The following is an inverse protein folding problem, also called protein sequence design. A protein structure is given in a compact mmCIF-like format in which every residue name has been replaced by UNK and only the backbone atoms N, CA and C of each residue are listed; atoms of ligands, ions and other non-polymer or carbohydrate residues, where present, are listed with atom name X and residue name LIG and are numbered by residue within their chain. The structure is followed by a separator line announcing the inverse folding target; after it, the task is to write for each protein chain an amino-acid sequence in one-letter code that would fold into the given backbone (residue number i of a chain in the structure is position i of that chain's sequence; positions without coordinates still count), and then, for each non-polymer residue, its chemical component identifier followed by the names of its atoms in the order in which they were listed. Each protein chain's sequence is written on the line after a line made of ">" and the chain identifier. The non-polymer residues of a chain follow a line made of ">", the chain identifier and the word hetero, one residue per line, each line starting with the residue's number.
data_IF_633048269924
#
_entry.id   IF_633048269924
#
_cell.length_a   1.000
_cell.length_b   1.000
_cell.length_c   1.000
_cell.angle_alpha   90.00
_cell.angle_beta   90.00
_cell.angle_gamma   90.00
#
_symmetry.space_group_name_H-M   'P 1'
#
loop_
_entity.id
_entity.type
_entity.pdbx_description
1 polymer ?
#
# COMPACT_ATOMS: atom_id res chain seq x y z
N UNK A 1 10.78 7.67 -9.75
CA UNK A 1 12.03 6.56 -9.89
C UNK A 1 13.23 6.36 -8.58
N UNK A 2 13.39 5.49 -8.40
CA UNK A 2 14.45 5.18 -7.61
C UNK A 2 15.23 6.42 -7.27
N UNK A 3 15.87 6.19 -6.07
CA UNK A 3 17.16 7.30 -5.58
C UNK A 3 18.25 7.16 -6.28
N UNK A 4 19.31 7.98 -6.84
CA UNK A 4 20.53 7.87 -7.28
C UNK A 4 21.33 6.06 -7.19
N UNK A 5 21.11 5.86 -5.49
CA UNK A 5 22.07 4.95 -5.34
C UNK A 5 21.52 3.68 -5.55
N UNK A 6 20.04 3.58 -5.70
CA UNK A 6 19.63 2.69 -5.44
C UNK A 6 19.06 2.01 -6.94
N UNK A 7 19.17 2.77 -7.86
CA UNK A 7 18.58 2.56 -9.61
C UNK A 7 19.35 1.10 -9.81
N UNK A 8 20.49 1.44 -9.64
CA UNK A 8 21.14 -0.25 -10.03
C UNK A 8 20.51 -1.64 -9.63
N UNK A 9 20.23 -1.63 -8.55
CA UNK A 9 19.59 -2.71 -7.40
C UNK A 9 18.33 -3.02 -8.43
N UNK A 10 17.26 -1.75 -8.67
CA UNK A 10 16.20 -2.02 -9.08
C UNK A 10 15.72 -2.30 -10.46
N UNK A 11 16.84 -1.87 -11.20
CA UNK A 11 17.65 -2.28 -12.84
C UNK A 11 17.81 -4.15 -12.57
N UNK A 12 19.06 -4.48 -11.60
CA UNK A 12 19.29 -5.77 -11.75
C UNK A 12 18.22 -6.84 -11.71
N UNK A 13 17.71 -6.87 -10.49
CA UNK A 13 16.07 -7.58 -10.10
C UNK A 13 15.21 -7.29 -10.29
N UNK A 14 14.61 -6.21 -10.69
CA UNK A 14 13.06 -6.00 -12.21
C UNK A 14 13.55 -5.74 -13.31
N UNK A 15 14.51 -6.38 -13.84
CA UNK A 15 15.01 -6.45 -15.56
C UNK A 15 14.50 -4.76 -16.21
N UNK A 16 14.90 -3.59 -15.55
CA UNK A 16 14.66 -2.38 -15.84
C UNK A 16 12.66 -2.23 -16.04
N UNK A 17 11.89 -3.25 -15.87
CA UNK A 17 10.66 -2.66 -15.60
C UNK A 17 10.00 -1.56 -15.55
N UNK A 18 10.93 -1.34 -14.52
CA UNK A 18 10.49 0.14 -13.88
C UNK A 18 11.31 1.05 -14.12
N UNK A 19 11.62 1.22 -15.00
CA UNK A 19 13.17 2.20 -15.62
C UNK A 19 11.93 3.20 -16.33
N UNK A 20 11.14 2.40 -17.18
CA UNK A 20 10.45 3.36 -17.98
C UNK A 20 9.22 3.95 -17.63
N UNK A 21 8.79 3.82 -16.20
CA UNK A 21 7.87 4.74 -15.33
C UNK A 21 8.39 5.81 -14.63
N UNK A 22 7.95 6.77 -15.01
CA UNK A 22 8.04 8.28 -14.43
C UNK A 22 6.47 9.30 -13.84
N UNK A 23 6.91 10.09 -13.49
CA UNK A 23 5.64 11.07 -12.80
C UNK A 23 5.14 11.52 -14.13
N UNK A 24 5.28 11.31 -15.68
CA UNK A 24 4.71 11.51 -16.77
C UNK A 24 3.88 10.48 -17.00
N UNK A 25 3.95 9.09 -16.74
CA UNK A 25 3.28 8.12 -16.57
C UNK A 25 1.62 8.21 -16.35
N UNK A 26 0.82 7.26 -17.54
CA UNK A 26 -0.33 7.23 -17.22
C UNK A 26 -0.77 5.64 -16.16
N UNK A 27 -2.00 5.82 -15.81
CA UNK A 27 -2.43 5.18 -15.08
C UNK A 27 -2.26 3.09 -16.42
N UNK A 28 -2.52 3.67 -17.45
CA UNK A 28 -2.35 2.57 -18.48
C UNK A 28 -1.01 2.33 -18.87
N UNK A 29 -0.23 2.69 -18.41
CA UNK A 29 1.30 2.50 -19.21
C UNK A 29 1.66 1.67 -17.15
N UNK A 30 1.40 2.16 -16.15
CA UNK A 30 1.85 1.38 -14.87
C UNK A 30 1.07 -0.40 -15.31
N UNK A 31 -0.15 0.03 -15.31
CA UNK A 31 -0.95 -1.06 -15.52
C UNK A 31 -0.50 -1.76 -16.31
N UNK A 32 -0.16 -1.84 -17.68
CA UNK A 32 0.37 -2.59 -18.80
C UNK A 32 2.35 -3.12 -18.55
N UNK A 33 2.76 -2.38 -17.43
CA UNK A 33 4.21 -2.97 -16.68
C UNK A 33 3.89 -3.92 -15.56
N UNK A 34 2.33 -3.80 -15.30
CA UNK A 34 2.24 -4.72 -14.19
C UNK A 34 1.40 -6.13 -14.53
N UNK A 35 0.58 -5.97 -15.57
CA UNK A 35 -0.02 -6.84 -16.46
C UNK A 35 0.89 -7.96 -17.10
N UNK A 36 1.77 -7.65 -17.43
CA UNK A 36 3.23 -8.14 -18.21
C UNK A 36 4.07 -8.67 -17.01
N UNK A 37 4.18 -8.17 -15.76
CA UNK A 37 4.98 -8.58 -14.69
C UNK A 37 4.61 -9.77 -13.71
N UNK A 38 3.17 -9.99 -13.43
CA UNK A 38 2.34 -10.07 -12.65
C UNK A 38 2.66 -11.81 -12.48
N UNK A 39 2.93 -12.54 -13.04
CA UNK A 39 3.44 -14.11 -12.96
C UNK A 39 4.93 -13.99 -12.48
N UNK A 40 5.76 -13.45 -12.40
CA UNK A 40 7.21 -13.25 -12.15
C UNK A 40 7.47 -12.76 -10.83
N UNK A 41 6.80 -11.14 -10.43
CA UNK A 41 6.54 -10.26 -9.17
C UNK A 41 7.20 -10.94 -8.33
N UNK A 42 6.65 -11.75 -8.02
CA UNK A 42 6.52 -12.43 -6.71
C UNK A 42 8.41 -13.00 -6.32
N UNK A 43 8.79 -13.81 -7.49
CA UNK A 43 10.12 -14.36 -8.05
C UNK A 43 11.38 -13.29 -7.81
N UNK A 44 11.02 -12.38 -8.61
CA UNK A 44 11.57 -10.86 -8.85
C UNK A 44 11.99 -10.26 -7.04
N UNK A 45 10.53 -10.08 -6.86
CA UNK A 45 10.84 -9.36 -5.52
C UNK A 45 11.56 -10.40 -4.24
N UNK A 46 11.17 -11.60 -4.36
CA UNK A 46 12.64 -12.54 -3.75
C UNK A 46 13.99 -12.78 -4.03
N UNK A 47 13.75 -12.57 -5.26
CA UNK A 47 15.70 -12.47 -5.57
C UNK A 47 16.38 -10.94 -5.35
N UNK A 48 15.32 -9.86 -5.27
CA UNK A 48 15.61 -8.40 -4.55
C UNK A 48 16.13 -8.45 -2.98
N UNK A 49 14.91 -9.87 -2.59
CA UNK A 49 15.41 -9.68 -0.82
C UNK A 49 13.84 -8.50 -0.15
N UNK A 50 12.98 -8.66 -0.70
CA UNK A 50 12.06 -8.13 -0.53
C UNK A 50 11.34 -8.42 0.62
N UNK A 51 11.50 -7.93 1.85
CA UNK A 51 10.67 -8.27 3.12
C UNK A 51 9.96 -7.22 3.72
N UNK A 52 9.25 -6.30 3.20
CA UNK A 52 8.20 -5.44 3.63
C UNK A 52 7.08 -5.83 4.32
N UNK A 53 6.37 -6.84 3.65
CA UNK A 53 5.08 -7.11 3.91
C UNK A 53 4.93 -8.05 4.98
N UNK A 54 5.27 -8.38 6.01
CA UNK A 54 5.77 -8.98 7.23
C UNK A 54 5.86 -7.79 8.06
N UNK A 55 6.52 -7.01 8.48
CA UNK A 55 7.10 -5.68 9.19
C UNK A 55 6.04 -4.93 8.82
N UNK A 56 5.32 -4.20 8.20
CA UNK A 56 4.03 -3.44 7.57
C UNK A 56 2.88 -4.07 8.09
N UNK A 57 2.77 -5.03 8.18
CA UNK A 57 1.28 -5.99 9.24
C UNK A 57 1.57 -6.08 10.39
N UNK A 58 2.78 -5.99 10.83
CA UNK A 58 3.06 -5.83 12.14
C UNK A 58 3.14 -4.56 12.67
N UNK A 59 3.46 -3.57 12.15
CA UNK A 59 3.44 -2.00 12.51
C UNK A 59 1.80 -1.80 12.53
N UNK A 60 1.18 -2.45 11.60
CA UNK A 60 -0.04 -2.16 11.12
C UNK A 60 -1.34 -2.85 12.41
N UNK A 61 -0.88 -4.03 12.77
CA UNK A 61 -1.08 -4.50 13.65
C UNK A 61 -1.64 -3.72 15.18
N UNK A 62 -0.25 -2.93 15.50
CA UNK A 62 0.02 -2.57 16.69
C UNK A 62 -0.92 -1.21 16.80
N UNK A 63 -0.65 -0.71 15.27
CA UNK A 63 -1.50 0.66 15.17
C UNK A 63 -3.01 0.52 15.93
N UNK A 64 -3.64 -0.67 14.71
CA UNK A 64 -4.92 -1.23 15.28
C UNK A 64 -5.20 -1.66 16.80
N UNK A 65 -4.45 -2.17 17.58
CA UNK A 65 -4.85 -2.05 19.16
C UNK A 65 -4.78 -0.76 19.62
N UNK A 66 -3.98 -0.19 19.24
CA UNK A 66 -3.84 1.73 19.52
C UNK A 66 -5.14 2.09 19.68
N UNK A 67 -6.01 2.05 18.50
CA UNK A 67 -6.92 2.80 17.74
C UNK A 67 -8.37 2.14 18.13
N UNK A 68 -8.35 0.92 17.96
CA UNK A 68 -9.42 -0.18 18.23
C UNK A 68 -9.81 -0.40 19.93
N UNK A 69 -8.61 -0.57 20.23
CA UNK A 69 -8.36 -1.07 22.03
C UNK A 69 -8.83 -2.41 22.21
N UNK A 70 -8.86 -3.46 21.45
CA UNK A 70 -9.80 -5.02 21.38
C UNK A 70 -11.42 -5.14 21.38
N UNK A 71 -12.11 -3.77 20.92
CA UNK A 71 -13.56 -3.03 20.93
C UNK A 71 -14.34 -4.08 19.08
N UNK A 72 -13.26 -4.28 18.29
CA UNK A 72 -13.77 -5.08 17.40
C UNK A 72 -12.59 -6.28 17.19
N UNK A 73 -13.61 -7.67 17.20
CA UNK A 73 -12.20 -8.43 16.90
C UNK A 73 -11.56 -8.61 15.41
N UNK A 74 -10.45 -9.02 15.23
CA UNK A 74 -9.64 -8.82 14.15
C UNK A 74 -10.41 -9.29 12.78
N UNK A 75 -11.15 -10.27 12.94
CA UNK A 75 -11.95 -11.09 12.34
C UNK A 75 -12.99 -10.57 11.53
N UNK A 76 -13.49 -9.16 12.58
CA UNK A 76 -14.48 -8.45 11.71
C UNK A 76 -14.34 -7.59 11.38
N UNK A 77 -12.87 -6.23 11.61
CA UNK A 77 -12.30 -5.40 11.00
C UNK A 77 -12.24 -5.45 8.73
N UNK A 78 -12.92 -4.55 8.74
CA UNK A 78 -12.74 -4.73 7.62
C UNK A 78 -11.93 -3.92 7.02
N UNK A 79 -11.12 -4.85 6.20
CA UNK A 79 -9.75 -3.90 5.38
C UNK A 79 -9.86 -3.72 4.04
N UNK A 80 -9.21 -2.70 3.33
CA UNK A 80 -8.59 -2.28 2.69
C UNK A 80 -7.54 -2.87 2.20
N UNK A 81 -6.87 -3.50 1.33
CA UNK A 81 -5.45 -4.16 0.87
C UNK A 81 -5.39 -3.18 -0.38
N UNK A 82 -4.79 -1.79 -0.65
CA UNK A 82 -4.83 -0.72 -1.32
C UNK A 82 -3.33 -0.99 -2.36
N UNK A 83 -3.79 -1.40 -3.63
CA UNK A 83 -2.42 -1.76 -4.32
C UNK A 83 -1.76 -3.17 -3.50
N UNK A 84 -2.76 -4.15 -4.01
CA UNK A 84 -2.68 -5.27 -3.06
C UNK A 84 -1.77 -6.41 -3.84
N UNK A 85 -1.36 -5.61 -5.44
CA UNK A 85 -0.21 -6.37 -6.31
C UNK A 85 -0.50 -8.20 -6.23
N UNK A 86 0.15 -8.75 -6.06
CA UNK A 86 0.15 -10.23 -5.95
C UNK A 86 -0.40 -10.54 -4.44
N UNK A 87 -0.87 -9.89 -3.48
CA UNK A 87 -1.50 -10.36 -2.44
C UNK A 87 -0.90 -10.87 -1.60
N UNK A 88 0.47 -10.61 -0.98
CA UNK A 88 1.60 -10.53 0.20
C UNK A 88 1.13 -10.07 1.18
N UNK A 89 0.80 -8.93 0.84
CA UNK A 89 -0.29 -8.17 2.26
C UNK A 89 -0.42 -9.04 2.85
N UNK A 90 -1.76 -9.58 2.03
CA UNK A 90 -3.16 -10.23 2.53
C UNK A 90 -2.71 -11.65 3.08
N UNK A 91 -1.93 -12.63 2.49
CA UNK A 91 -1.40 -13.41 3.58
C UNK A 91 -0.53 -13.18 5.11
N UNK A 92 0.01 -12.06 4.84
CA UNK A 92 0.45 -11.77 6.14
C UNK A 92 -0.42 -10.90 7.09
N UNK A 93 -1.35 -10.24 6.69
CA UNK A 93 -2.72 -10.22 7.42
C UNK A 93 -3.60 -11.46 7.63
N UNK A 94 -3.92 -12.70 7.08
CA UNK A 94 -4.25 -13.66 7.73
C UNK A 94 -3.83 -14.29 8.28
N UNK A 95 -1.79 -14.31 8.17
CA UNK A 95 -1.65 -14.83 9.46
C UNK A 95 -1.40 -14.19 10.98
N UNK A 96 -1.88 -13.05 11.11
CA UNK A 96 -2.25 -11.62 11.94
C UNK A 96 -3.78 -11.89 11.83
N UNK A 97 -5.07 -13.19 12.18
CA UNK A 97 -5.74 -13.21 12.13
C UNK A 97 -7.15 -12.08 11.85
N UNK A 98 -6.66 -11.18 10.42
CA UNK A 98 -7.31 -10.50 9.90
C UNK A 98 -7.89 -10.90 8.66
N UNK A 99 -9.25 -11.56 8.33
CA UNK A 99 -9.96 -12.19 7.41
C UNK A 99 -11.04 -11.63 6.81
N UNK A 100 -11.15 -10.51 6.79
CA UNK A 100 -12.19 -9.34 6.31
C UNK A 100 -11.83 -8.38 5.09
N UNK A 101 -10.93 -8.71 4.33
CA UNK A 101 -9.73 -8.01 3.58
C UNK A 101 -10.20 -8.07 2.13
N UNK A 102 -10.71 -6.83 1.68
CA UNK A 102 -10.80 -6.95 0.09
C UNK A 102 -9.37 -6.17 -0.32
N UNK A 103 -8.97 -6.68 -1.70
CA UNK A 103 -7.71 -6.28 -2.79
C UNK A 103 -8.61 -5.24 -4.26
N UNK A 104 -7.82 -4.24 -3.64
CA UNK A 104 -7.80 -3.28 -5.11
C UNK A 104 -5.93 -3.20 -5.30
N UNK A 105 -5.98 -3.23 -6.79
CA UNK A 105 -5.05 -2.94 -7.46
C UNK A 105 -5.77 -2.35 -9.10
N UNK A 106 -4.77 -1.66 -9.48
CA UNK A 106 -5.05 -1.71 -11.28
C UNK A 106 -4.50 -2.66 -11.86
N UNK A 107 -4.00 -3.57 -11.80
CA UNK A 107 -3.75 -4.57 -12.55
C UNK A 107 -4.50 -5.79 -12.67
N UNK A 108 -5.54 -6.34 -13.33
CA UNK A 108 -5.82 -7.44 -13.05
C UNK A 108 -5.12 -8.42 -13.27
N UNK A 109 -4.30 -8.67 -13.64
CA UNK A 109 -3.18 -10.10 -13.72
C UNK A 109 -2.74 -10.35 -12.25
N UNK A 110 -2.08 -8.86 -11.77
CA UNK A 110 -1.91 -9.01 -10.40
C UNK A 110 -3.08 -9.23 -9.38
N UNK A 111 -4.21 -9.27 -9.61
CA UNK A 111 -5.42 -9.57 -9.06
C UNK A 111 -5.47 -11.06 -8.67
N UNK A 112 -5.31 -11.46 -10.16
CA UNK A 112 -5.41 -12.93 -10.70
C UNK A 112 -4.28 -14.09 -10.21
N UNK A 113 -3.28 -13.23 -9.69
CA UNK A 113 -2.15 -13.76 -8.90
C UNK A 113 -2.43 -13.85 -7.13
N UNK A 114 -3.03 -12.94 -6.57
CA UNK A 114 -3.59 -12.60 -5.64
C UNK A 114 -4.69 -13.65 -5.14
N UNK A 115 -5.61 -13.51 -6.15
CA UNK A 115 -6.90 -14.92 -6.08
C UNK A 115 -6.42 -16.31 -5.94
N UNK A 116 -5.37 -16.57 -6.17
CA UNK A 116 -4.45 -17.75 -6.10
C UNK A 116 -4.33 -18.25 -4.57
N UNK A 117 -3.65 -17.57 -3.66
CA UNK A 117 -3.64 -16.99 -2.17
C UNK A 117 -4.47 -17.38 -1.20
N UNK A 118 -5.74 -17.13 -1.84
CA UNK A 118 -7.27 -17.76 -0.98
C UNK A 118 -7.39 -16.47 -0.18
N UNK A 119 -7.40 -15.32 0.18
CA UNK A 119 -7.21 -14.91 1.36
C UNK A 119 -8.08 -13.22 1.78
N UNK A 120 -8.98 -13.08 0.07
CA UNK A 120 -9.35 -11.83 -0.15
C UNK A 120 -10.70 -12.34 -0.25
N UNK A 121 -12.04 -11.55 0.47
CA UNK A 121 -13.50 -11.72 -0.13
C UNK A 121 -13.31 -11.32 -1.15
N UNK A 122 -13.28 -9.84 -1.35
CA UNK A 122 -13.16 -8.87 -3.02
C UNK A 122 -12.03 -8.75 -3.48
N UNK A 123 -12.00 -8.60 -4.60
CA UNK A 123 -11.49 -8.52 -5.60
C UNK A 123 -11.67 -6.86 -6.53
N UNK A 124 -10.98 -5.78 -6.65
CA UNK A 124 -11.28 -4.92 -7.35
C UNK A 124 -10.29 -3.99 -8.02
N UNK A 125 -10.10 -4.18 -9.73
CA UNK A 125 -9.48 -3.90 -10.01
C UNK A 125 -9.84 -2.21 -10.81
N UNK A 126 -9.54 -1.29 -9.89
CA UNK A 126 -9.10 0.20 -10.45
C UNK A 126 -7.88 1.00 -10.33
N UNK A 127 -7.86 2.23 -10.73
CA UNK A 127 -6.62 2.84 -9.94
C UNK A 127 -6.65 3.60 -8.52
N UNK A 128 -6.06 3.30 -7.96
CA UNK A 128 -6.01 4.67 -6.84
C UNK A 128 -5.33 5.74 -7.12
N UNK A 129 -6.48 6.99 -6.65
CA UNK A 129 -5.90 8.21 -7.46
C UNK A 129 -6.60 8.94 -6.15
N UNK A 130 -6.91 10.43 -7.02
CA UNK A 130 -7.87 11.69 -6.45
C UNK A 130 -8.96 11.21 -6.70
N UNK A 131 -9.62 10.58 -7.57
CA UNK A 131 -11.31 9.92 -8.19
C UNK A 131 -11.21 9.13 -7.42
N UNK A 132 -13.11 8.86 -7.53
CA UNK A 132 -13.57 8.07 -6.45
C UNK A 132 -13.62 6.53 -7.25
N UNK A 133 -13.42 5.38 -6.28
CA UNK A 133 -13.28 4.41 -7.04
C UNK A 133 -14.40 3.45 -7.04
N UNK A 134 -14.28 3.27 -8.14
CA UNK A 134 -16.23 2.82 -8.51
C UNK A 134 -16.53 1.60 -7.81
N UNK A 135 -17.42 1.21 -7.32
CA UNK A 135 -17.65 0.38 -6.37
C UNK A 135 -17.70 0.11 -5.42
N UNK A 136 -17.16 1.12 -4.35
CA UNK A 136 -16.36 1.57 -3.07
C UNK A 136 -17.25 3.04 -2.27
N UNK A 137 -18.37 2.15 -1.74
CA UNK A 137 -18.70 3.06 -1.12
C UNK A 137 -17.87 4.38 0.00
N UNK A 138 -18.59 5.35 0.86
CA UNK A 138 -18.03 6.23 1.57
C UNK A 138 -17.66 5.72 2.96
N UNK A 139 -17.06 5.43 3.93
CA UNK A 139 -17.21 4.48 5.23
C UNK A 139 -17.22 2.89 5.02
N UNK A 140 -16.76 2.67 3.73
CA UNK A 140 -17.14 1.19 3.36
C UNK A 140 -16.21 0.29 4.21
N UNK A 141 -14.63 1.07 4.69
CA UNK A 141 -13.88 0.33 5.53
C UNK A 141 -13.63 1.27 6.99
N UNK A 142 -13.55 0.22 7.82
CA UNK A 142 -12.78 0.56 8.88
C UNK A 142 -11.18 0.70 9.22
N UNK A 143 -10.12 0.11 8.32
CA UNK A 143 -9.11 0.51 7.92
C UNK A 143 -8.44 0.02 6.59
N UNK A 144 -7.22 0.32 5.97
CA UNK A 144 -6.62 0.65 4.97
C UNK A 144 -5.80 0.44 5.00
N UNK A 145 -5.16 -0.48 4.25
CA UNK A 145 -3.18 -0.67 4.10
C UNK A 145 -2.96 -0.42 2.98
N UNK A 146 -1.34 0.41 2.73
CA UNK A 146 -1.08 0.56 1.53
C UNK A 146 0.50 0.33 1.33
N UNK A 147 0.82 -0.69 0.80
CA UNK A 147 1.89 -1.04 0.91
C UNK A 147 3.06 -1.11 -0.16
N UNK A 148 4.12 -0.82 -0.70
CA UNK A 148 5.11 -0.77 -1.71
C UNK A 148 4.54 0.15 -2.87
N UNK A 149 3.36 0.42 -2.98
CA UNK A 149 2.52 0.94 -3.95
C UNK A 149 2.75 2.67 -4.02
N UNK A 150 3.00 3.57 -3.00
CA UNK A 150 2.91 4.77 -3.21
C UNK A 150 4.27 5.32 -3.63
N UNK A 151 4.20 6.02 -4.93
CA UNK A 151 5.45 6.29 -5.63
C UNK A 151 4.87 7.88 -6.89
N UNK A 152 5.52 8.49 -6.96
CA UNK A 152 5.00 9.35 -8.13
C UNK A 152 4.71 9.22 -9.18
N UNK A 153 5.17 7.76 -9.79
CA UNK A 153 4.92 7.00 -10.93
C UNK A 153 3.63 6.69 -11.44
N UNK A 154 3.26 6.57 -9.85
CA UNK A 154 2.28 5.21 -9.53
C UNK A 154 0.71 5.40 -8.99
N UNK A 155 0.97 5.67 -7.32
CA UNK A 155 -0.18 6.07 -6.44
C UNK A 155 1.05 7.63 -6.26
N UNK A 156 -0.04 8.51 -6.66
CA UNK A 156 1.02 9.77 -6.56
C UNK A 156 -0.31 9.94 -4.89
N UNK A 157 0.66 11.47 -4.01
CA UNK A 157 0.31 11.41 -2.72
C UNK A 157 -1.58 11.85 -2.71
N UNK A 158 -2.50 13.00 -3.91
CA UNK A 158 -3.29 12.91 -3.91
C UNK A 158 -4.30 12.10 -3.66
N UNK A 159 -3.94 10.64 -3.58
CA UNK A 159 -4.99 9.33 -3.50
C UNK A 159 -5.28 9.53 -1.99
N UNK A 160 -4.41 9.95 -1.25
CA UNK A 160 -5.08 9.94 0.17
C UNK A 160 -6.13 10.75 0.75
N UNK A 161 -7.09 11.37 -0.33
CA UNK A 161 -7.99 11.96 -0.22
C UNK A 161 -9.03 10.93 -0.24
N UNK A 162 -8.68 9.78 -1.27
CA UNK A 162 -9.87 8.70 -1.72
C UNK A 162 -9.49 7.43 -0.56
N UNK A 163 -8.31 7.53 -0.09
CA UNK A 163 -8.33 6.64 1.29
C UNK A 163 -9.00 7.09 2.56
N UNK A 164 -9.03 8.40 2.86
CA UNK A 164 -9.64 8.90 3.48
C UNK A 164 -11.27 8.58 3.80
N UNK A 165 -11.49 9.00 2.41
CA UNK A 165 -12.96 8.72 2.10
C UNK A 165 -13.51 6.95 2.29
N UNK A 166 -12.37 6.36 1.71
CA UNK A 166 -12.68 4.74 1.95
C UNK A 166 -13.05 4.31 3.40
N UNK A 167 -12.19 4.82 4.28
CA UNK A 167 -12.54 4.52 5.66
C UNK A 167 -13.25 5.44 6.96
N UNK A 168 -13.58 4.88 7.69
CA UNK A 168 -14.80 5.45 8.29
C UNK A 168 -14.40 6.41 9.36
N UNK A 169 -15.28 7.33 9.72
CA UNK A 169 -14.54 7.92 10.64
C UNK A 169 -13.92 7.15 12.08
N UNK A 170 -12.98 7.53 12.71
CA UNK A 170 -12.01 6.85 13.68
C UNK A 170 -11.65 5.69 13.08
N UNK A 171 -11.41 5.27 11.91
CA UNK A 171 -10.70 4.06 11.11
C UNK A 171 -9.41 4.37 11.09
N UNK A 172 -9.05 3.53 10.60
CA UNK A 172 -7.22 3.53 10.78
C UNK A 172 -6.84 3.67 8.90
N UNK A 173 -5.67 4.66 8.48
CA UNK A 173 -5.06 4.51 7.56
C UNK A 173 -3.75 4.13 7.38
N UNK A 174 -2.99 3.14 6.69
CA UNK A 174 -1.62 2.73 7.14
C UNK A 174 -0.81 2.58 5.87
N UNK A 175 0.39 3.08 5.89
CA UNK A 175 0.72 3.50 4.43
C UNK A 175 2.29 3.08 4.53
N UNK A 176 2.45 2.79 3.56
CA UNK A 176 4.51 2.87 3.64
C UNK A 176 4.96 3.85 2.32
N UNK A 177 6.10 4.50 2.75
CA UNK A 177 6.77 5.68 2.22
C UNK A 177 8.38 5.47 1.48
N UNK A 178 8.39 5.45 0.33
CA UNK A 178 9.40 4.68 0.43
C UNK A 178 10.54 6.40 0.41
N UNK A 179 11.91 5.97 0.42
CA UNK A 179 12.81 7.62 0.24
C UNK A 179 12.49 7.87 -1.52
N UNK A 180 12.53 7.37 -1.82
CA UNK A 180 12.13 8.16 -3.38
C UNK A 180 10.95 8.87 -3.23
N UNK A 181 10.07 9.84 -3.19
CA UNK A 181 9.33 10.69 -3.37
C UNK A 181 8.52 11.38 -1.58
N UNK A 182 9.36 10.50 -0.71
CA UNK A 182 9.22 11.12 0.73
C UNK A 182 8.61 12.71 0.88
N UNK A 183 9.24 13.60 0.49
CA UNK A 183 8.92 14.97 0.40
C UNK A 183 7.76 15.36 0.09
N UNK A 184 7.25 15.10 -1.17
CA UNK A 184 5.61 14.99 -1.39
C UNK A 184 4.99 14.39 -0.89
N UNK A 185 5.03 13.01 -0.32
CA UNK A 185 4.19 12.66 0.21
C UNK A 185 4.01 12.77 1.73
N UNK A 186 4.89 13.68 2.28
CA UNK A 186 5.43 14.14 3.86
C UNK A 186 4.69 15.29 3.72
N UNK A 187 4.86 16.15 2.70
CA UNK A 187 3.59 17.49 2.39
C UNK A 187 2.36 17.43 2.32
N UNK A 188 2.35 16.22 1.64
CA UNK A 188 0.84 15.87 1.52
C UNK A 188 0.05 15.43 2.95
N UNK A 189 0.78 14.88 3.18
CA UNK A 189 0.58 13.96 4.56
C UNK A 189 0.09 15.44 5.90
N UNK A 190 1.44 16.25 5.99
CA UNK A 190 0.75 17.17 6.49
C UNK A 190 -0.22 18.43 6.49
N UNK A 191 -0.48 18.65 5.01
CA UNK A 191 -1.69 18.87 4.75
C UNK A 191 -2.62 19.03 5.10
N UNK A 192 -3.07 17.33 4.90
CA UNK A 192 -4.08 17.05 5.51
C UNK A 192 -4.45 16.94 7.03
N UNK A 193 -3.58 16.61 7.54
CA UNK A 193 -3.44 16.73 9.21
C UNK A 193 -4.03 17.74 10.12
N UNK A 194 -3.66 19.16 9.05
CA UNK A 194 -3.43 20.89 9.44
C UNK A 194 -5.02 20.88 8.92
N UNK A 195 -5.44 20.28 7.62
CA UNK A 195 -6.75 20.60 7.46
C UNK A 195 -7.43 19.49 8.80
N UNK A 196 -7.49 18.60 9.21
CA UNK A 196 -7.72 17.98 10.61
C UNK A 196 -8.88 16.59 9.66
N UNK A 197 -7.86 16.35 8.96
CA UNK A 197 -8.49 15.18 7.60
C UNK A 197 -8.37 13.51 8.48
N UNK A 198 -7.23 13.96 9.03
CA UNK A 198 -6.79 12.68 10.16
C UNK A 198 -5.55 12.93 10.82
N UNK A 199 -5.43 12.39 11.58
CA UNK A 199 -4.55 12.51 13.07
C UNK A 199 -3.18 11.34 13.34
N UNK A 200 -2.37 11.62 13.19
CA UNK A 200 -0.73 10.62 13.35
C UNK A 200 -0.93 9.93 14.76
N UNK A 201 -1.31 8.70 14.54
CA UNK A 201 -1.34 8.01 15.38
C UNK A 201 0.08 6.95 15.44
N UNK A 202 1.09 6.69 14.66
CA UNK A 202 2.06 6.12 14.94
C UNK A 202 3.20 6.71 13.26
N UNK A 203 4.41 6.47 13.63
CA UNK A 203 5.38 6.44 12.45
C UNK A 203 6.02 5.59 12.94
N UNK A 204 7.38 5.33 12.44
CA UNK A 204 8.59 4.31 12.15
C UNK A 204 9.14 4.45 11.25
N UNK A 205 10.44 3.26 11.22
CA UNK A 205 11.06 2.63 9.64
C UNK A 205 10.67 1.20 9.95
N UNK A 206 10.60 0.26 9.16
CA UNK A 206 10.28 -0.48 9.12
C UNK A 206 11.16 -1.28 7.44
N UNK A 207 12.03 -2.48 7.94
CA UNK A 207 12.93 -3.24 6.88
C UNK A 207 11.85 -3.15 5.78
N UNK A 208 12.72 -3.60 4.34
CA UNK A 208 11.99 -3.03 3.05
C UNK A 208 12.48 -3.97 2.18
N UNK A 209 14.07 -4.04 2.27
CA UNK A 209 14.73 -4.87 1.47
C UNK A 209 15.86 -5.68 2.41
N UNK A 210 16.42 -6.64 1.77
CA UNK A 210 17.34 -7.56 2.84
C UNK A 210 19.42 -7.23 2.32
N UNK A 211 18.91 -6.88 0.65
CA UNK A 211 19.69 -6.79 -0.32
C UNK A 211 20.79 -5.11 -0.08
N UNK A 212 22.00 -5.15 0.18
CA UNK A 212 22.75 -4.01 0.41
C UNK A 212 22.56 -2.56 -0.69
N UNK A 213 21.87 -3.43 -2.13
CA UNK A 213 21.69 -2.25 -3.44
C UNK A 213 20.73 -2.30 -3.19
N UNK A 214 19.33 -2.89 -2.49
CA UNK A 214 18.28 -1.73 -2.34
C UNK A 214 17.94 -1.09 -1.44
N UNK A 215 16.72 -0.41 -1.37
CA UNK A 215 16.74 0.75 -0.18
C UNK A 215 16.65 -0.54 0.81
N UNK A 216 17.27 -0.39 1.81
CA UNK A 216 16.38 -1.60 3.28
C UNK A 216 15.74 -1.51 4.30
N UNK A 217 15.38 -0.07 4.17
CA UNK A 217 14.25 0.37 5.02
C UNK A 217 13.31 1.33 4.68
N UNK A 218 12.03 2.02 4.93
CA UNK A 218 10.94 2.16 4.30
C UNK A 218 10.09 3.10 5.75
N UNK A 219 9.91 4.39 5.57
CA UNK A 219 8.56 5.26 6.53
C UNK A 219 7.53 4.31 6.13
N UNK A 220 7.06 3.95 8.02
CA UNK A 220 5.49 3.59 7.83
C UNK A 220 4.71 4.42 8.61
N UNK A 221 3.66 4.88 8.04
CA UNK A 221 2.49 5.94 9.18
C UNK A 221 1.65 5.32 8.81
N UNK A 222 0.64 5.90 10.14
CA UNK A 222 -0.49 5.23 10.33
C UNK A 222 -1.15 6.38 11.08
N UNK A 223 -2.48 6.67 10.34
CA UNK A 223 -3.68 8.01 10.77
C UNK A 223 -4.85 7.20 11.18
N UNK A 224 -5.31 8.03 11.95
CA UNK A 224 -6.76 8.22 12.24
C UNK A 224 -7.87 8.84 11.37
N UNK A 225 -8.51 8.33 10.67
CA UNK A 225 -9.07 9.28 9.91
C UNK A 225 -10.37 10.57 10.99
N UNK A 226 -10.73 11.36 10.63
CA UNK A 226 -10.82 12.73 10.81
C UNK A 226 -12.44 13.15 9.82
N UNK A 227 -13.64 12.70 10.04
CA UNK A 227 -14.78 13.48 9.61
C UNK A 227 -15.71 14.06 10.08
N UNK A 228 -15.53 15.26 9.23
CA UNK A 228 -16.36 16.73 10.28
C UNK A 228 -17.91 16.09 9.74
#
# INVERSE_FOLDING_TARGET
>A
MASPDHRSGYSKYYSGRLSNLTEKSTDDDVRRVYDDWAHEYDKDGNSAGCVFHKPMVEFFDNAINEVFQGKIAKSDIRIMDAGAGTGLVGVELHKHDYSNVDALDISQEMLNEAKKKNVYSKFICAPLSDQRTPGIETDAYDALICVGTLSLAHVRPTAFVEMIRMVRNGGLVCVSIRPDGYKEFSEKMEELEHQGKWTLVKEGRVPHYDKEDMPRECRAYAYTVNKN
#
